data_IF_256553015164
#
_entry.id   IF_256553015164
#
_cell.length_a   1.000
_cell.length_b   1.000
_cell.length_c   1.000
_cell.angle_alpha   90.00
_cell.angle_beta   90.00
_cell.angle_gamma   90.00
#
_symmetry.space_group_name_H-M   'P 1'
#
loop_
_entity.id
_entity.type
_entity.pdbx_description
1 polymer ?
#
# COMPACT_ATOMS: atom_id res chain seq x y z
N UNK A 1 -17.98 12.29 -7.07
CA UNK A 1 -17.04 13.46 -7.65
C UNK A 1 -15.72 12.84 -6.94
N UNK A 2 -15.05 12.82 -7.43
CA UNK A 2 -13.34 12.79 -6.96
C UNK A 2 -13.05 14.30 -6.69
N UNK A 3 -12.26 13.28 -4.99
CA UNK A 3 -12.19 14.31 -4.38
C UNK A 3 -10.79 16.07 -5.22
N UNK A 4 -11.81 16.83 -5.69
CA UNK A 4 -10.93 18.09 -6.71
C UNK A 4 -9.16 18.07 -5.97
N UNK A 5 -9.04 18.04 -4.57
CA UNK A 5 -7.49 18.04 -4.45
C UNK A 5 -6.78 17.07 -4.30
N UNK A 6 -6.60 15.75 -5.24
CA UNK A 6 -5.86 14.95 -5.62
C UNK A 6 -4.84 15.18 -6.70
N UNK A 7 -3.83 14.67 -6.30
CA UNK A 7 -2.63 15.36 -7.23
C UNK A 7 -3.00 14.67 -9.02
N UNK A 8 -2.26 14.73 -9.89
CA UNK A 8 -2.26 14.79 -11.31
C UNK A 8 -1.37 13.11 -11.30
N UNK A 9 -2.02 12.15 -11.61
CA UNK A 9 -1.26 11.40 -11.87
C UNK A 9 0.23 11.79 -13.21
N UNK A 10 1.39 11.44 -12.97
CA UNK A 10 2.24 11.32 -14.32
C UNK A 10 1.54 11.30 -15.66
N UNK A 11 2.03 11.98 -16.59
CA UNK A 11 1.11 12.37 -17.61
C UNK A 11 1.42 11.30 -19.01
N UNK A 12 2.06 10.42 -18.41
CA UNK A 12 3.26 9.23 -19.42
C UNK A 12 2.26 7.66 -18.61
N UNK A 13 1.26 8.11 -17.56
CA UNK A 13 1.13 6.97 -16.51
C UNK A 13 -0.25 6.78 -17.12
N UNK A 14 -1.18 5.58 -16.70
CA UNK A 14 -2.89 4.98 -16.95
C UNK A 14 -2.64 4.23 -15.65
N UNK A 15 -3.60 4.76 -14.49
CA UNK A 15 -3.91 3.71 -13.62
C UNK A 15 -5.24 3.87 -13.83
N UNK A 16 -5.96 2.40 -13.69
CA UNK A 16 -7.48 2.53 -13.96
C UNK A 16 -8.14 2.53 -12.57
N UNK A 17 -7.43 1.79 -11.72
CA UNK A 17 -8.28 1.34 -10.12
C UNK A 17 -7.28 1.42 -8.80
N UNK A 18 -7.56 2.44 -8.33
CA UNK A 18 -6.61 2.53 -7.16
C UNK A 18 -7.28 1.87 -5.77
N UNK A 19 -6.33 0.95 -4.97
CA UNK A 19 -7.27 0.25 -4.22
C UNK A 19 -5.87 0.57 -2.69
N UNK A 20 -6.63 1.06 -1.24
CA UNK A 20 -5.64 1.61 0.17
C UNK A 20 -5.66 0.46 0.64
N UNK A 21 -4.85 -0.42 1.19
CA UNK A 21 -4.96 -1.13 2.36
C UNK A 21 -4.25 -0.67 3.63
N UNK A 22 -5.40 -0.38 4.48
CA UNK A 22 -5.17 0.28 5.57
C UNK A 22 -5.22 -0.91 6.99
N UNK A 23 -4.62 -0.35 7.78
CA UNK A 23 -4.89 -0.82 9.05
C UNK A 23 -4.58 0.05 10.14
N UNK A 24 -5.42 -0.23 11.34
CA UNK A 24 -5.47 0.46 12.44
C UNK A 24 -4.05 0.50 13.33
N UNK A 25 -4.00 -0.32 13.44
CA UNK A 25 -1.88 -0.84 13.98
C UNK A 25 -0.59 -1.15 13.14
N UNK A 26 0.35 -1.25 13.33
CA UNK A 26 1.16 -1.63 12.90
C UNK A 26 1.14 -3.28 13.28
N UNK A 27 1.78 -4.08 12.33
CA UNK A 27 2.15 -5.56 12.88
C UNK A 27 0.79 -6.71 12.68
N UNK A 28 -0.07 -6.05 11.91
CA UNK A 28 -1.39 -7.26 11.61
C UNK A 28 -1.54 -7.43 10.33
N UNK A 29 0.04 -7.73 9.94
CA UNK A 29 0.18 -8.31 8.09
C UNK A 29 -0.16 -7.57 6.85
N UNK A 30 -0.38 -6.02 7.30
CA UNK A 30 -0.98 -5.18 6.42
C UNK A 30 -0.24 -5.62 4.61
N UNK A 31 0.95 -5.23 4.55
CA UNK A 31 2.06 -5.36 3.49
C UNK A 31 2.25 -6.87 3.30
N UNK A 32 1.56 -7.88 3.89
CA UNK A 32 1.46 -9.24 3.25
C UNK A 32 0.10 -9.32 2.12
N UNK A 33 -1.16 -8.86 2.98
CA UNK A 33 -2.54 -8.71 2.12
C UNK A 33 -1.99 -8.26 1.21
N UNK A 34 -1.85 -6.89 1.49
CA UNK A 34 -1.41 -5.85 -0.05
C UNK A 34 -0.44 -6.91 -1.11
N UNK A 35 0.66 -7.38 -0.67
CA UNK A 35 1.46 -8.47 -1.96
C UNK A 35 0.42 -9.17 -2.19
N UNK A 36 -0.45 -10.06 -1.42
CA UNK A 36 -1.19 -11.36 -1.88
C UNK A 36 -2.20 -11.06 -2.54
N UNK A 37 -2.98 -9.73 -2.45
CA UNK A 37 -3.80 -8.78 -3.40
C UNK A 37 -3.01 -8.91 -4.69
N UNK A 38 -2.18 -8.24 -4.78
CA UNK A 38 -1.47 -7.59 -6.05
C UNK A 38 -0.94 -9.13 -6.99
N UNK A 39 -0.78 -10.10 -6.20
CA UNK A 39 0.12 -11.33 -6.94
C UNK A 39 -1.26 -11.97 -7.48
N UNK A 40 -2.32 -12.13 -6.77
CA UNK A 40 -3.91 -12.80 -6.86
C UNK A 40 -4.28 -12.05 -8.10
N UNK A 41 -4.05 -11.02 -8.75
CA UNK A 41 -4.73 -9.79 -9.35
C UNK A 41 -3.97 -10.02 -10.59
N UNK A 42 -2.62 -10.36 -10.45
CA UNK A 42 -1.69 -10.48 -11.92
C UNK A 42 -1.72 -11.90 -12.12
N UNK A 43 -1.88 -12.92 -11.35
CA UNK A 43 -2.54 -14.40 -11.60
C UNK A 43 -3.64 -14.28 -12.39
N UNK A 44 -4.76 -13.59 -12.18
CA UNK A 44 -5.40 -13.54 -13.17
C UNK A 44 -5.35 -13.06 -14.14
N UNK A 45 -4.10 -12.32 -15.01
CA UNK A 45 -3.90 -11.88 -16.44
C UNK A 45 -4.11 -9.87 -15.93
N UNK A 46 -4.25 -9.23 -14.46
CA UNK A 46 -4.25 -7.91 -14.77
C UNK A 46 -2.57 -7.51 -14.36
N UNK A 47 -2.60 -6.52 -15.31
CA UNK A 47 -1.80 -5.62 -14.88
C UNK A 47 -1.43 -5.17 -13.36
N UNK A 48 -0.50 -5.20 -12.50
CA UNK A 48 -0.90 -4.92 -11.00
C UNK A 48 0.31 -4.07 -10.78
N UNK A 49 0.09 -3.21 -9.57
CA UNK A 49 1.12 -1.78 -9.16
C UNK A 49 1.12 -2.09 -7.67
N UNK A 50 2.49 -2.33 -6.75
CA UNK A 50 2.40 -1.59 -5.54
C UNK A 50 2.94 -0.29 -5.85
N UNK A 51 2.39 0.22 -4.67
CA UNK A 51 2.62 1.75 -4.27
C UNK A 51 3.17 1.86 -2.69
N UNK A 52 4.24 1.49 -2.50
CA UNK A 52 4.46 1.64 -0.80
C UNK A 52 4.64 2.66 -0.31
N UNK A 53 3.48 2.85 0.72
CA UNK A 53 3.47 4.33 1.08
C UNK A 53 3.78 4.30 2.58
N UNK A 54 4.40 2.77 3.27
CA UNK A 54 4.38 2.61 4.64
C UNK A 54 6.12 2.94 4.81
N UNK A 55 7.07 4.18 4.49
CA UNK A 55 7.67 4.41 4.54
C UNK A 55 8.74 4.09 5.55
N UNK A 56 8.35 4.43 6.65
CA UNK A 56 8.90 4.03 8.11
C UNK A 56 9.15 2.57 8.29
N UNK A 57 8.37 1.37 7.80
CA UNK A 57 8.99 -0.01 8.10
C UNK A 57 8.83 -0.60 6.54
N UNK A 58 9.50 -0.49 5.02
CA UNK A 58 8.82 -0.66 4.06
C UNK A 58 9.56 -1.96 3.91
N UNK A 59 8.12 -2.54 3.45
CA UNK A 59 8.49 -4.24 3.67
C UNK A 59 8.12 -5.16 2.27
N UNK A 60 7.23 -3.81 0.98
CA UNK A 60 7.09 -4.91 -0.17
C UNK A 60 8.75 -5.44 -1.04
N UNK A 61 9.57 -4.40 -0.97
CA UNK A 61 10.13 -4.93 -2.04
C UNK A 61 11.24 -6.36 -1.45
N UNK A 62 11.30 -6.14 -0.11
CA UNK A 62 11.94 -7.57 1.04
C UNK A 62 11.39 -8.39 0.33
N UNK A 63 9.67 -8.93 0.22
CA UNK A 63 8.60 -9.59 0.17
C UNK A 63 8.53 -9.81 -1.07
N UNK A 64 9.24 -9.72 -2.11
CA UNK A 64 9.26 -9.72 -3.48
C UNK A 64 10.96 -9.98 -3.50
N UNK A 65 11.55 -10.29 -3.35
CA UNK A 65 12.95 -10.58 -3.36
C UNK A 65 13.38 -9.22 -4.44
N UNK A 66 13.49 -8.31 -4.42
CA UNK A 66 13.76 -7.14 -4.72
C UNK A 66 15.03 -6.59 -4.24
N UNK A 67 16.58 -6.45 -5.35
CA UNK A 67 17.60 -5.61 -4.73
C UNK A 67 17.88 -5.25 -5.83
N UNK A 68 17.54 -4.87 -6.57
CA UNK A 68 17.54 -3.57 -8.09
C UNK A 68 16.46 -2.38 -7.29
N UNK A 69 17.86 -1.15 -7.36
CA UNK A 69 17.06 0.21 -7.40
C UNK A 69 16.55 0.76 -8.48
N UNK A 70 15.49 1.47 -7.73
CA UNK A 70 14.69 2.12 -9.10
C UNK A 70 15.64 3.25 -9.90
N UNK A 71 15.42 3.20 -11.35
CA UNK A 71 16.17 4.13 -12.08
C UNK A 71 15.15 5.10 -12.79
N UNK A 72 15.99 6.08 -13.38
CA UNK A 72 14.85 7.66 -13.45
C UNK A 72 15.56 7.86 -14.60
N UNK A 73 15.05 8.55 -15.23
CA UNK A 73 15.16 9.45 -16.46
C UNK A 73 14.45 11.53 -16.49
N UNK A 74 14.94 11.72 -17.45
CA UNK A 74 14.75 13.30 -17.87
C UNK A 74 13.10 13.14 -17.69
N UNK A 75 12.32 12.43 -18.08
CA UNK A 75 10.75 11.83 -17.88
C UNK A 75 10.25 12.00 -16.53
N UNK A 76 10.95 11.12 -15.83
CA UNK A 76 10.54 10.95 -14.58
C UNK A 76 11.52 9.24 -14.13
N UNK A 77 10.37 8.55 -12.92
CA UNK A 77 10.75 7.54 -12.05
C UNK A 77 10.48 6.03 -12.89
N UNK A 78 10.94 5.37 -12.90
CA UNK A 78 10.63 4.14 -13.30
C UNK A 78 10.28 2.57 -11.89
N UNK A 79 9.22 2.69 -11.95
CA UNK A 79 9.15 1.38 -11.00
C UNK A 79 10.29 -0.09 -11.32
N UNK A 80 10.34 0.14 -10.16
CA UNK A 80 11.07 -1.80 -10.27
C UNK A 80 10.41 -2.59 -10.66
N UNK A 81 10.42 -3.89 -11.22
CA UNK A 81 9.25 -5.47 -12.03
C UNK A 81 9.53 -6.16 -11.03
N UNK A 82 8.85 -6.83 -10.61
CA UNK A 82 9.09 -8.30 -10.56
C UNK A 82 9.09 -9.09 -11.24
N UNK A 83 9.90 -10.24 -11.02
CA UNK A 83 9.75 -11.68 -12.20
C UNK A 83 8.43 -11.92 -12.61
N UNK A 84 7.42 -11.39 -11.77
CA UNK A 84 5.79 -11.76 -12.49
C UNK A 84 5.28 -10.49 -13.39
N UNK A 85 5.99 -9.75 -13.57
CA UNK A 85 5.70 -8.22 -13.73
C UNK A 85 4.75 -7.25 -12.87
N UNK A 86 4.62 -7.62 -11.75
CA UNK A 86 3.92 -6.38 -10.90
C UNK A 86 4.76 -5.25 -10.75
N UNK A 87 4.73 -4.29 -11.35
CA UNK A 87 5.55 -2.75 -10.64
C UNK A 87 5.21 -2.59 -9.32
N UNK A 88 6.53 -2.52 -8.78
CA UNK A 88 6.69 -1.81 -7.18
C UNK A 88 7.62 -0.38 -7.12
N UNK A 89 6.98 0.80 -6.48
CA UNK A 89 8.18 1.15 -5.98
C UNK A 89 7.80 1.59 -4.29
N UNK A 90 8.90 1.77 -4.02
CA UNK A 90 9.56 2.04 -2.36
C UNK A 90 9.93 2.89 -2.07
N UNK A 91 10.92 3.32 -0.91
CA UNK A 91 11.33 4.33 -0.31
C UNK A 91 12.66 3.83 -0.79
N UNK A 92 12.69 2.18 -0.06
CA UNK A 92 14.10 1.37 -0.34
C UNK A 92 14.59 1.89 -1.93
N UNK A 93 13.78 1.71 -2.87
CA UNK A 93 14.23 1.18 -4.10
C UNK A 93 14.99 2.73 -4.77
N UNK A 94 14.89 3.85 -3.78
CA UNK A 94 15.96 4.46 -4.03
C UNK A 94 16.89 5.52 -3.45
N UNK A 95 17.07 4.95 -2.00
CA UNK A 95 18.12 4.79 -1.15
C UNK A 95 19.53 3.86 -1.42
N UNK A 96 20.69 4.25 -1.35
CA UNK A 96 21.73 3.74 -1.62
C UNK A 96 21.68 2.63 -0.97
N UNK A 97 21.69 2.60 0.56
CA UNK A 97 22.29 1.56 1.52
C UNK A 97 20.52 1.46 2.51
N UNK A 98 19.85 0.12 2.26
CA UNK A 98 18.64 0.13 2.99
C UNK A 98 18.84 0.46 4.36
N UNK A 99 20.24 0.73 4.74
CA UNK A 99 20.18 1.16 6.51
C UNK A 99 20.33 2.54 6.83
N UNK A 100 20.55 2.88 5.55
CA UNK A 100 20.58 4.42 5.98
C UNK A 100 19.77 5.16 6.35
N UNK A 101 20.22 6.54 7.46
CA UNK A 101 19.39 6.81 8.84
C UNK A 101 18.51 8.13 7.71
N UNK A 102 17.28 7.93 7.62
CA UNK A 102 16.42 8.78 6.86
C UNK A 102 15.49 8.93 8.45
N UNK A 103 15.71 10.34 8.69
CA UNK A 103 14.48 11.09 9.84
C UNK A 103 13.16 11.40 9.32
N UNK A 104 12.61 10.66 9.24
CA UNK A 104 11.05 10.51 8.46
C UNK A 104 10.00 10.98 9.38
N UNK A 105 9.46 12.65 8.68
CA UNK A 105 8.70 13.26 9.55
C UNK A 105 7.33 13.26 8.81
N UNK A 106 6.26 13.29 9.42
CA UNK A 106 4.71 13.39 8.35
C UNK A 106 4.66 14.07 7.06
N UNK A 107 4.99 15.24 7.20
CA UNK A 107 5.09 15.66 6.16
C UNK A 107 6.30 15.44 4.82
N UNK A 108 7.30 14.99 5.60
CA UNK A 108 8.07 14.38 4.64
C UNK A 108 7.86 13.08 3.85
N UNK A 109 7.21 12.64 4.84
CA UNK A 109 6.48 11.28 4.26
C UNK A 109 5.49 11.19 3.21
N UNK A 110 4.40 12.43 3.20
CA UNK A 110 3.17 12.69 2.84
C UNK A 110 4.30 13.42 1.26
N UNK A 111 4.92 14.10 1.21
CA UNK A 111 5.55 14.44 -0.02
C UNK A 111 5.95 13.12 -0.53
N UNK A 112 6.52 12.59 0.42
CA UNK A 112 7.17 11.09 -0.83
C UNK A 112 6.62 10.67 -1.30
N UNK A 113 5.36 10.31 -0.90
CA UNK A 113 4.66 9.46 -1.34
C UNK A 113 3.29 9.68 -2.55
N UNK A 114 3.36 11.10 -2.80
CA UNK A 114 2.98 12.10 -3.46
C UNK A 114 3.56 12.09 -4.38
N UNK A 115 5.11 12.49 -4.64
CA UNK A 115 5.82 12.11 -5.57
C UNK A 115 6.18 10.58 -6.46
N UNK A 116 6.02 9.39 -5.37
CA UNK A 116 5.93 8.37 -6.18
C UNK A 116 4.64 8.01 -7.02
N UNK A 117 3.51 8.88 -6.84
CA UNK A 117 2.19 9.42 -7.58
C UNK A 117 2.61 10.53 -8.76
N UNK A 118 3.19 11.31 -9.04
CA UNK A 118 3.22 12.16 -9.81
C UNK A 118 4.40 12.10 -10.59
N UNK A 119 5.40 11.58 -10.12
CA UNK A 119 6.65 11.43 -10.45
C UNK A 119 7.58 10.31 -11.09
N UNK A 120 6.63 9.43 -10.87
CA UNK A 120 6.23 7.47 -11.47
C UNK A 120 5.80 6.94 -12.47
N UNK A 121 6.70 6.93 -13.57
CA UNK A 121 6.02 6.48 -14.42
C UNK A 121 5.36 5.22 -14.31
N UNK A 122 4.23 5.11 -14.39
CA UNK A 122 3.50 3.86 -13.55
C UNK A 122 2.49 3.96 -15.17
N UNK A 123 2.66 2.20 -16.19
CA UNK A 123 2.79 1.97 -17.66
C UNK A 123 1.42 1.23 -17.31
N UNK A 124 0.09 1.53 -17.64
CA UNK A 124 -1.01 0.94 -18.63
C UNK A 124 -1.20 0.09 -17.42
N UNK A 125 -1.68 0.07 -15.54
CA UNK A 125 -1.96 -0.28 -14.40
C UNK A 125 -3.14 -0.91 -15.07
N UNK A 126 -3.14 -2.20 -14.37
CA UNK A 126 -5.07 -2.25 -14.34
C UNK A 126 -5.45 -1.92 -12.12
N UNK A 127 -4.49 -2.49 -11.85
CA UNK A 127 -4.52 -2.09 -10.69
C UNK A 127 -3.80 -2.07 -9.70
N UNK A 128 -3.95 -0.83 -8.93
CA UNK A 128 -2.72 -0.55 -8.18
C UNK A 128 -2.90 -0.58 -6.69
N UNK A 129 -2.01 -1.39 -6.23
CA UNK A 129 -2.41 -1.46 -4.45
C UNK A 129 -1.57 -0.14 -3.78
N UNK A 130 -2.23 0.63 -3.14
CA UNK A 130 -1.32 1.37 -1.90
C UNK A 130 -0.95 0.73 -0.62
N UNK A 131 0.02 0.28 0.01
CA UNK A 131 0.35 -0.11 1.01
C UNK A 131 0.77 1.32 1.84
N UNK A 132 -0.98 1.19 2.85
CA UNK A 132 -0.83 2.10 3.40
C UNK A 132 0.17 2.59 4.77
N UNK A 133 0.53 3.79 5.49
CA UNK A 133 1.14 3.53 6.91
C UNK A 133 0.54 3.27 7.57
N UNK A 134 0.99 2.82 8.36
CA UNK A 134 -0.08 2.06 9.23
C UNK A 134 -0.92 2.88 10.60
N UNK A 135 -1.99 2.75 11.20
CA UNK A 135 -2.83 3.85 11.73
C UNK A 135 -3.83 4.50 11.01
N UNK A 136 -4.23 5.91 11.84
CA UNK A 136 -5.28 6.37 11.66
C UNK A 136 -5.47 7.96 11.75
N UNK A 137 -3.97 8.05 11.88
CA UNK A 137 -3.65 9.61 12.24
C UNK A 137 -3.85 10.08 10.56
N UNK A 138 -2.78 11.48 11.08
CA UNK A 138 -2.80 12.83 10.04
C UNK A 138 -1.61 12.14 8.80
N UNK A 139 -0.88 11.42 8.75
CA UNK A 139 0.09 10.64 7.45
C UNK A 139 -1.17 9.81 6.64
N UNK A 140 -1.83 9.08 6.75
CA UNK A 140 -2.99 7.78 6.12
C UNK A 140 -3.83 8.83 5.25
N UNK A 141 -4.29 10.02 6.01
CA UNK A 141 -5.43 11.52 5.56
C UNK A 141 -4.51 11.77 4.63
N UNK A 142 -3.55 12.33 4.64
CA UNK A 142 -2.64 13.13 3.58
C UNK A 142 -2.74 12.50 2.51
N UNK A 143 -1.78 10.81 2.44
CA UNK A 143 -1.73 10.48 1.28
C UNK A 143 -3.53 9.98 0.61
N UNK A 144 -4.35 10.07 1.43
CA UNK A 144 -5.57 9.93 0.81
C UNK A 144 -6.18 11.16 0.22
N UNK A 145 -5.49 12.06 0.99
CA UNK A 145 -6.56 13.35 0.01
C UNK A 145 -5.18 13.83 -0.95
N UNK A 146 -3.86 13.28 -1.39
CA UNK A 146 -2.83 13.25 -2.51
C UNK A 146 -3.14 12.60 -3.47
N UNK A 147 -3.76 11.49 -2.96
CA UNK A 147 -3.82 10.30 -4.39
C UNK A 147 -5.66 10.12 -4.53
N UNK A 148 -6.02 10.22 -5.99
CA UNK A 148 -7.11 9.37 -6.01
C UNK A 148 -7.78 8.19 -5.80
N UNK A 149 -8.56 7.44 -4.18
CA UNK A 149 -8.05 6.10 -4.53
C UNK A 149 -9.41 5.69 -4.58
N UNK A 150 -9.88 4.89 -5.01
CA UNK A 150 -11.06 3.91 -5.28
C UNK A 150 -11.91 3.54 -4.83
N UNK A 151 -10.90 2.76 -3.56
CA UNK A 151 -11.64 1.47 -2.99
C UNK A 151 -10.45 1.76 -1.55
N UNK A 152 -11.15 1.18 -0.27
CA UNK A 152 -10.13 0.17 0.09
C UNK A 152 -10.60 -0.58 1.25
N UNK A 153 -9.51 -1.16 1.89
CA UNK A 153 -9.14 -2.69 1.97
C UNK A 153 -9.04 -2.28 3.71
N UNK A 154 -9.11 -3.02 4.66
CA UNK A 154 -9.28 -2.90 6.20
C UNK A 154 -8.62 -4.41 6.56
N UNK A 155 -7.41 -3.86 7.17
CA UNK A 155 -6.83 -5.35 7.40
C UNK A 155 -6.52 -5.40 9.22
N UNK A 156 -7.25 -6.07 9.92
CA UNK A 156 -7.35 -6.13 11.22
C UNK A 156 -6.51 -7.63 11.47
N UNK A 157 -6.66 -7.59 13.03
CA UNK A 157 -6.52 -9.12 13.44
C UNK A 157 -7.93 -9.23 14.46
N UNK A 158 -8.14 -10.18 14.84
CA UNK A 158 -9.01 -10.95 15.73
C UNK A 158 -9.13 -9.86 17.18
N UNK A 159 -7.74 -9.59 17.67
CA UNK A 159 -7.90 -9.12 19.09
C UNK A 159 -7.94 -7.46 18.53
N UNK A 160 -8.54 -6.92 17.42
CA UNK A 160 -8.56 -5.50 16.94
C UNK A 160 -9.67 -5.60 16.65
N UNK A 161 -10.58 -6.39 15.99
CA UNK A 161 -11.68 -6.12 15.26
C UNK A 161 -12.91 -5.76 16.33
N UNK A 162 -12.57 -6.02 17.87
CA UNK A 162 -13.15 -5.46 19.15
C UNK A 162 -13.12 -4.15 19.60
N UNK A 163 -11.68 -3.49 18.44
CA UNK A 163 -11.61 -2.26 19.34
C UNK A 163 -11.60 -0.95 18.77
N UNK A 164 -12.05 -0.03 19.12
CA UNK A 164 -11.97 1.43 18.29
C UNK A 164 -11.15 1.73 17.50
N UNK A 165 -10.09 0.95 17.09
CA UNK A 165 -9.17 1.55 16.28
C UNK A 165 -9.75 0.64 14.52
N UNK A 166 -10.63 -0.19 14.39
CA UNK A 166 -10.93 -0.56 13.35
C UNK A 166 -12.53 0.45 13.13
N UNK A 167 -13.08 1.06 13.62
CA UNK A 167 -13.70 2.19 14.10
C UNK A 167 -13.29 3.46 13.24
N UNK A 168 -12.15 4.19 13.91
CA UNK A 168 -11.22 5.03 13.42
C UNK A 168 -11.41 4.83 11.66
N UNK A 169 -10.51 3.56 11.75
CA UNK A 169 -10.47 3.32 10.04
C UNK A 169 -11.83 3.37 9.27
N UNK A 170 -12.81 2.99 9.74
CA UNK A 170 -13.90 3.08 8.96
C UNK A 170 -14.30 5.09 8.76
N UNK A 171 -14.22 5.30 9.78
CA UNK A 171 -14.92 6.75 9.86
C UNK A 171 -13.80 7.40 9.01
N UNK A 172 -12.29 7.42 9.21
CA UNK A 172 -11.49 7.87 8.46
C UNK A 172 -11.97 7.73 6.91
N UNK A 173 -12.55 6.69 6.22
CA UNK A 173 -12.63 6.43 4.77
C UNK A 173 -13.87 7.32 4.67
N UNK A 174 -15.03 7.34 5.59
CA UNK A 174 -16.24 7.61 5.44
C UNK A 174 -16.03 9.51 5.48
N UNK A 175 -14.94 9.96 6.16
CA UNK A 175 -14.57 11.51 5.61
C UNK A 175 -14.26 11.99 4.52
N UNK A 176 -13.31 10.79 4.24
CA UNK A 176 -12.98 11.02 2.59
C UNK A 176 -13.84 10.04 1.51
N UNK A 177 -14.77 10.47 1.54
CA UNK A 177 -16.05 9.78 1.27
C UNK A 177 -15.42 8.42 0.63
N UNK A 178 -14.39 7.30 0.33
CA UNK A 178 -14.45 6.42 0.14
C UNK A 178 -15.00 5.55 0.11
N UNK A 179 -14.93 3.99 -0.65
CA UNK A 179 -15.93 3.26 -0.27
C UNK A 179 -14.63 2.28 0.49
N UNK A 180 -15.35 1.06 1.65
CA UNK A 180 -14.48 0.03 1.97
C UNK A 180 -15.47 -1.30 1.14
N UNK A 181 -14.37 -1.42 0.71
CA UNK A 181 -14.50 -2.78 -0.98
C UNK A 181 -14.17 -4.10 -0.23
N UNK A 182 -13.41 -4.17 1.43
CA UNK A 182 -13.76 -5.27 1.90
C UNK A 182 -12.61 -5.18 3.50
N UNK A 183 -13.04 -6.47 4.27
CA UNK A 183 -12.13 -6.47 5.47
C UNK A 183 -11.57 -7.37 5.55
N UNK A 184 -10.15 -7.73 5.80
CA UNK A 184 -9.56 -8.52 6.36
C UNK A 184 -9.19 -9.07 7.33
N UNK A 185 -9.51 -9.81 7.64
CA UNK A 185 -9.45 -10.29 9.74
C UNK A 185 -7.84 -11.27 9.23
N UNK A 186 -6.88 -10.75 9.16
CA UNK A 186 -5.74 -11.68 9.58
C UNK A 186 -5.52 -12.45 10.69
N UNK A 187 -4.25 -13.44 10.93
CA UNK A 187 -4.34 -14.02 12.25
C UNK A 187 -5.14 -14.63 13.02
N UNK A 188 -6.55 -15.26 12.20
CA UNK A 188 -7.66 -15.91 12.86
C UNK A 188 -7.46 -16.55 13.99
N UNK A 189 -6.70 -17.89 13.38
CA UNK A 189 -6.33 -19.12 13.85
C UNK A 189 -4.96 -19.47 13.51
N UNK A 190 -4.73 -20.59 14.51
CA UNK A 190 -3.45 -21.41 14.39
C UNK A 190 -3.86 -22.62 14.26
N UNK A 191 -3.35 -23.51 12.50
CA UNK A 191 -3.68 -24.68 12.50
C UNK A 191 -2.82 -25.52 13.32
N UNK A 192 -3.00 -26.31 14.01
CA UNK A 192 -2.12 -27.25 14.87
C UNK A 192 -1.53 -28.12 13.70
N UNK A 193 0.12 -28.21 13.56
CA UNK A 193 0.68 -29.40 12.62
C UNK A 193 0.62 -30.49 13.02
N UNK A 194 0.38 -30.92 14.69
CA UNK A 194 0.33 -32.28 14.98
C UNK A 194 -1.10 -33.13 14.67
N UNK A 195 -2.42 -32.18 15.08
CA UNK A 195 -3.58 -32.61 14.49
C UNK A 195 -3.99 -32.08 13.72
N UNK A 196 -3.93 -31.57 12.92
CA UNK A 196 -4.17 -30.36 11.78
C UNK A 196 -5.30 -29.30 12.09
N UNK A 197 -6.22 -29.05 13.56
CA UNK A 197 -6.92 -28.55 13.98
C UNK A 197 -6.82 -26.86 14.31
N UNK A 198 -7.86 -26.50 14.02
CA UNK A 198 -7.62 -25.05 13.79
C UNK A 198 -7.70 -24.53 15.32
N UNK A 199 -6.99 -23.34 15.69
CA UNK A 199 -7.32 -22.87 16.74
C UNK A 199 -7.80 -21.40 17.00
N UNK A 200 -8.18 -20.98 17.20
CA UNK A 200 -8.52 -19.43 17.76
C UNK A 200 -7.86 -19.07 17.83
N UNK A 201 -7.22 -17.87 17.86
CA UNK A 201 -6.21 -17.22 18.81
C UNK A 201 -6.77 -15.47 18.94
#
# INVERSE_FOLDING_TARGET
>A
QKNDFSEKLHEMSSVKKVIGVISGKGGVGKSLVTSMLAVTMNRMGYHTAILDADITGPSIPKAFGIKEKASGSEFGLFPVKTKTGIDIMSVNLLLENDTDPVVWRGPIIAGTVKQFWTDVIWSDVDFMFIDMPPGTGDVPLTVFQSIAVDGIIVVTSPQELVSMIVSKAVKMAEMMNIPIIGLVENMSYFKCPDNGKDYQI
#
